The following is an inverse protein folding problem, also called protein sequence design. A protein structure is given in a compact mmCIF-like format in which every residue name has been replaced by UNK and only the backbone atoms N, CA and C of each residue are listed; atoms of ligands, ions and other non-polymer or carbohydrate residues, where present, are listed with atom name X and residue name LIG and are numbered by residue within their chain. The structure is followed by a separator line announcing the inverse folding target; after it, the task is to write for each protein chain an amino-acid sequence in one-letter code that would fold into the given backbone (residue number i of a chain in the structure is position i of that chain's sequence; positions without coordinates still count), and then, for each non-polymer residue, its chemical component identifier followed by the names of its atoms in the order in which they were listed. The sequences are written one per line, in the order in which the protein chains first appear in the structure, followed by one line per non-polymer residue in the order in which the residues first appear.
data_IF_773308585525
#
_entry.id   IF_773308585525
#
_cell.length_a   1.000
_cell.length_b   1.000
_cell.length_c   1.000
_cell.angle_alpha   90.00
_cell.angle_beta   90.00
_cell.angle_gamma   90.00
#
_symmetry.space_group_name_H-M   'P 1'
#
loop_
_entity.id
_entity.type
_entity.pdbx_description
1 polymer ?
#
# COMPACT_ATOMS: atom_id res chain seq x y z
N UNK A 1 -21.37 25.67 -38.98
CA UNK A 1 -19.63 25.15 -38.39
C UNK A 1 -20.10 25.54 -36.73
N UNK A 2 -20.16 23.90 -36.72
CA UNK A 2 -20.61 23.86 -35.10
C UNK A 2 -19.40 23.95 -33.89
N UNK A 3 -18.78 25.08 -33.19
CA UNK A 3 -17.80 25.41 -32.75
C UNK A 3 -18.13 24.53 -31.40
N UNK A 4 -18.03 22.87 -30.94
CA UNK A 4 -18.36 22.23 -29.65
C UNK A 4 -17.24 21.52 -29.85
N UNK A 5 -15.84 21.35 -30.30
CA UNK A 5 -14.73 21.41 -30.01
C UNK A 5 -13.80 21.37 -29.00
N UNK A 6 -13.78 21.95 -27.96
CA UNK A 6 -12.69 22.38 -27.13
C UNK A 6 -13.62 21.39 -25.54
N UNK A 7 -14.88 21.99 -25.31
CA UNK A 7 -15.24 20.90 -23.98
C UNK A 7 -15.73 19.67 -24.02
N UNK A 8 -15.52 19.23 -25.00
CA UNK A 8 -16.11 18.01 -25.35
C UNK A 8 -15.23 17.10 -25.30
N UNK A 9 -13.90 17.31 -25.73
CA UNK A 9 -12.41 16.88 -25.73
C UNK A 9 -12.02 16.81 -24.87
N UNK A 10 -12.44 18.02 -23.95
CA UNK A 10 -11.20 18.17 -22.21
C UNK A 10 -12.55 17.24 -21.75
N UNK A 11 -13.68 17.06 -21.64
CA UNK A 11 -13.92 15.87 -20.77
C UNK A 11 -13.68 14.36 -21.26
N UNK A 12 -13.60 14.15 -22.32
CA UNK A 12 -12.89 13.15 -22.61
C UNK A 12 -11.66 12.67 -22.53
N UNK A 13 -10.74 13.42 -22.27
CA UNK A 13 -9.65 13.45 -21.64
C UNK A 13 -9.58 12.98 -20.51
N UNK A 14 -10.32 14.15 -19.44
CA UNK A 14 -10.84 13.64 -18.04
C UNK A 14 -11.08 12.44 -17.65
N UNK A 15 -12.23 12.00 -18.40
CA UNK A 15 -12.91 10.53 -18.69
C UNK A 15 -11.51 9.66 -18.77
N UNK A 16 -11.02 9.71 -19.83
CA UNK A 16 -9.64 8.77 -19.80
C UNK A 16 -8.89 8.51 -18.91
N UNK A 17 -8.24 10.15 -18.39
CA UNK A 17 -7.32 10.07 -17.17
C UNK A 17 -8.32 9.61 -16.08
N UNK A 18 -9.47 9.64 -15.54
CA UNK A 18 -9.66 9.08 -14.53
C UNK A 18 -9.77 7.95 -14.69
N UNK A 19 -10.26 7.05 -16.06
CA UNK A 19 -10.32 5.67 -15.89
C UNK A 19 -8.29 4.74 -15.91
N UNK A 20 -7.69 5.51 -16.54
CA UNK A 20 -5.77 5.03 -16.24
C UNK A 20 -5.95 4.98 -14.97
N UNK A 21 -5.84 6.08 -13.92
CA UNK A 21 -5.51 6.13 -12.82
C UNK A 21 -6.59 5.31 -11.93
N UNK A 22 -7.91 5.15 -12.09
CA UNK A 22 -8.73 3.80 -11.54
C UNK A 22 -8.22 2.49 -11.87
N UNK A 23 -7.74 1.98 -12.97
CA UNK A 23 -7.06 0.95 -13.72
C UNK A 23 -5.97 0.54 -12.26
N UNK A 24 -5.21 1.77 -12.55
CA UNK A 24 -3.43 1.83 -11.84
C UNK A 24 -4.02 1.53 -10.45
N UNK A 25 -5.07 2.09 -10.24
CA UNK A 25 -5.60 2.22 -8.45
C UNK A 25 -5.34 0.47 -8.03
N UNK A 26 -6.51 0.05 -8.78
CA UNK A 26 -6.98 -1.48 -8.92
C UNK A 26 -5.71 -2.51 -9.03
N UNK A 27 -4.87 -2.53 -10.27
CA UNK A 27 -4.07 -3.54 -10.18
C UNK A 27 -2.60 -2.85 -8.96
N UNK A 28 -2.28 -1.49 -8.22
CA UNK A 28 -1.89 -1.54 -7.22
C UNK A 28 -2.36 -2.37 -6.15
N UNK A 29 -3.59 -2.15 -5.50
CA UNK A 29 -4.62 -3.09 -5.09
C UNK A 29 -4.59 -4.37 -4.78
N UNK A 30 -4.07 -5.31 -6.32
CA UNK A 30 -4.41 -6.22 -6.76
C UNK A 30 -2.71 -6.64 -5.85
N UNK A 31 -1.60 -6.38 -6.33
CA UNK A 31 -0.43 -6.26 -6.35
C UNK A 31 -0.12 -5.90 -4.64
N UNK A 32 -0.50 -5.28 -3.98
CA UNK A 32 -0.46 -5.52 -2.49
C UNK A 32 -1.16 -6.54 -1.80
N UNK A 33 -2.89 -6.75 -2.16
CA UNK A 33 -3.00 -8.17 -1.44
C UNK A 33 -2.27 -9.62 -1.93
N UNK A 34 -1.67 -9.75 -3.15
CA UNK A 34 -0.65 -10.67 -3.30
C UNK A 34 0.73 -10.67 -2.66
N UNK A 35 1.01 -9.54 -2.11
CA UNK A 35 2.40 -9.96 -1.21
C UNK A 35 2.09 -9.69 0.21
N UNK A 36 0.77 -9.41 0.57
CA UNK A 36 0.05 -9.68 1.79
C UNK A 36 0.25 -10.82 2.24
N UNK A 37 -0.75 -11.95 1.10
CA UNK A 37 -0.42 -13.26 1.32
C UNK A 37 0.72 -13.99 1.22
N UNK A 38 1.08 -13.86 0.06
CA UNK A 38 2.52 -14.17 0.02
C UNK A 38 3.82 -13.76 1.75
N UNK A 39 3.97 -12.44 2.21
CA UNK A 39 4.04 -12.11 3.77
C UNK A 39 3.70 -13.64 4.86
N UNK A 40 2.50 -13.56 4.31
CA UNK A 40 1.75 -14.39 5.81
C UNK A 40 1.71 -16.12 5.19
N UNK A 41 2.37 -16.94 4.21
CA UNK A 41 2.65 -17.75 3.82
C UNK A 41 4.02 -18.09 4.17
N UNK A 42 4.86 -17.24 4.20
CA UNK A 42 6.38 -17.27 4.42
C UNK A 42 6.57 -16.93 6.09
N UNK A 43 5.70 -16.27 6.38
CA UNK A 43 5.88 -16.28 8.00
C UNK A 43 5.33 -17.45 8.49
N UNK A 44 4.57 -18.01 8.25
CA UNK A 44 3.83 -19.63 9.12
C UNK A 44 5.18 -20.30 8.84
N UNK A 45 6.18 -20.35 8.39
CA UNK A 45 7.53 -21.29 8.40
C UNK A 45 8.31 -21.04 8.95
N UNK A 46 8.55 -19.38 9.42
CA UNK A 46 9.31 -18.97 10.43
C UNK A 46 9.50 -19.41 11.92
N UNK A 47 10.46 -20.02 12.14
CA UNK A 47 10.90 -19.90 13.86
C UNK A 47 10.22 -18.16 14.38
N UNK A 48 9.89 -18.54 15.60
CA UNK A 48 9.37 -16.98 16.34
C UNK A 48 10.50 -16.29 16.59
N UNK A 49 11.38 -16.79 16.94
CA UNK A 49 12.89 -16.14 17.09
C UNK A 49 13.08 -14.99 16.04
N UNK A 50 12.78 -15.88 14.25
CA UNK A 50 13.46 -14.95 13.52
C UNK A 50 12.45 -13.94 13.38
N UNK A 51 11.04 -14.56 13.69
CA UNK A 51 9.81 -13.19 13.14
C UNK A 51 10.08 -12.15 14.27
N UNK A 52 10.62 -12.18 15.04
CA UNK A 52 10.93 -11.09 16.06
C UNK A 52 12.22 -10.62 16.09
N UNK A 53 13.09 -11.07 14.91
CA UNK A 53 13.82 -10.11 13.95
C UNK A 53 13.82 -9.55 13.63
N UNK A 54 12.72 -10.40 12.48
CA UNK A 54 11.80 -9.45 11.26
C UNK A 54 11.04 -8.33 11.72
N UNK A 55 10.56 -8.27 12.91
CA UNK A 55 9.52 -7.63 13.53
C UNK A 55 10.22 -6.18 13.72
N UNK A 56 11.60 -6.32 14.74
CA UNK A 56 12.70 -5.54 14.37
C UNK A 56 13.22 -4.36 13.08
N UNK A 57 13.67 -5.53 12.34
CA UNK A 57 14.36 -4.99 10.91
C UNK A 57 13.06 -4.08 10.40
N UNK A 58 11.62 -4.86 10.34
CA UNK A 58 10.30 -4.34 9.80
C UNK A 58 10.11 -2.69 10.50
N UNK A 59 10.20 -2.36 11.94
CA UNK A 59 9.83 -1.40 12.74
C UNK A 59 11.06 -0.38 12.26
N UNK A 60 12.15 -0.57 12.07
CA UNK A 60 13.38 0.10 11.70
C UNK A 60 13.38 0.72 10.49
N UNK A 61 12.68 -0.29 9.42
CA UNK A 61 12.39 0.08 7.82
C UNK A 61 11.22 1.39 8.04
N UNK A 62 10.32 1.09 8.65
CA UNK A 62 8.91 1.96 8.75
C UNK A 62 9.30 3.63 9.05
N UNK A 63 10.51 3.50 10.38
CA UNK A 63 10.54 4.84 11.06
C UNK A 63 11.51 5.34 10.02
N UNK A 64 12.41 4.85 9.09
CA UNK A 64 12.69 5.42 8.29
C UNK A 64 12.03 6.36 6.75
N UNK A 65 10.93 5.73 6.37
CA UNK A 65 10.17 5.50 5.83
C UNK A 65 9.04 6.98 6.30
N UNK A 66 9.16 7.31 7.91
CA UNK A 66 7.84 8.32 8.60
C UNK A 66 9.19 9.48 8.59
N UNK A 67 9.91 9.41 8.56
CA UNK A 67 11.18 10.38 8.49
C UNK A 67 11.47 10.61 7.02
N UNK A 68 11.41 10.28 6.22
CA UNK A 68 11.22 10.98 4.51
C UNK A 68 10.21 11.45 4.51
N UNK A 69 9.22 10.95 4.80
CA UNK A 69 7.89 11.49 5.07
C UNK A 69 7.11 13.07 6.12
N UNK A 70 8.64 13.18 6.75
CA UNK A 70 8.12 14.85 7.60
C UNK A 70 7.91 15.60 7.00
N UNK A 71 9.17 16.05 6.34
CA UNK A 71 8.83 17.36 4.95
C UNK A 71 7.92 17.34 4.03
N UNK A 72 6.95 15.81 3.33
CA UNK A 72 6.07 15.74 2.81
C UNK A 72 4.47 15.10 3.62
N UNK A 73 3.98 15.79 3.96
CA UNK A 73 2.90 14.71 4.96
C UNK A 73 1.91 14.18 3.68
N UNK A 74 1.82 12.82 4.40
CA UNK A 74 0.68 12.19 3.54
C UNK A 74 -0.29 12.29 3.74
N UNK A 75 -1.54 12.48 2.38
CA UNK A 75 -2.70 12.55 2.40
C UNK A 75 -3.24 12.09 3.41
N UNK A 76 -4.43 11.92 4.06
CA UNK A 76 -4.53 11.84 4.90
C UNK A 76 -5.30 10.76 4.66
N UNK A 77 -5.46 10.04 3.72
CA UNK A 77 -6.03 8.77 3.47
C UNK A 77 -5.26 7.85 2.95
N UNK A 78 -4.04 8.44 2.74
CA UNK A 78 -2.96 7.44 2.80
C UNK A 78 -1.95 7.42 4.21
N UNK A 79 -2.44 8.28 5.16
CA UNK A 79 -1.59 8.06 6.20
C UNK A 79 -2.54 7.15 7.08
N UNK A 80 -3.55 6.86 6.60
CA UNK A 80 -4.35 5.67 7.44
C UNK A 80 -4.38 4.53 6.84
N UNK A 81 -4.37 4.38 5.35
CA UNK A 81 -3.76 3.27 5.00
C UNK A 81 -2.61 2.59 5.20
N UNK A 82 -1.48 3.75 5.61
CA UNK A 82 0.09 2.90 5.97
C UNK A 82 -0.07 2.06 6.90
N UNK A 83 -0.26 3.57 8.19
CA UNK A 83 -0.80 2.59 9.78
C UNK A 83 -0.99 1.22 9.31
N UNK A 84 -2.46 1.46 9.01
CA UNK A 84 -3.49 0.06 8.86
C UNK A 84 -2.34 -1.53 8.44
N UNK A 85 -1.88 -1.08 7.68
CA UNK A 85 -1.17 -1.98 6.86
C UNK A 85 0.60 -2.32 7.92
N UNK A 86 0.89 -1.41 8.38
CA UNK A 86 2.00 -1.42 9.44
C UNK A 86 1.46 -2.22 10.95
N UNK A 87 0.19 -2.45 11.36
CA UNK A 87 -0.09 -2.76 12.46
C UNK A 87 -0.63 -4.34 11.97
N UNK A 88 -1.11 -4.26 10.44
CA UNK A 88 -1.36 -5.75 10.43
C UNK A 88 -0.16 -6.87 10.14
N UNK A 89 1.06 -6.21 9.28
CA UNK A 89 2.26 -6.90 9.53
C UNK A 89 2.86 -7.33 10.87
N UNK A 90 2.66 -6.16 11.62
CA UNK A 90 3.23 -5.94 13.33
C UNK A 90 2.09 -7.37 14.11
N UNK A 91 0.55 -7.28 13.94
CA UNK A 91 0.17 -8.68 14.37
C UNK A 91 0.08 -9.62 13.86
N UNK A 92 0.69 -9.55 12.37
CA UNK A 92 1.03 -11.41 11.51
C UNK A 92 2.39 -11.89 12.58
N UNK A 93 3.20 -10.93 12.41
CA UNK A 93 5.01 -11.25 13.12
C UNK A 93 4.33 -11.73 14.69
N UNK A 94 3.90 -11.03 15.51
CA UNK A 94 3.17 -11.63 17.00
C UNK A 94 2.71 -12.40 17.03
N UNK A 95 1.94 -13.03 16.61
CA UNK A 95 1.32 -14.71 16.07
C UNK A 95 1.87 -15.84 16.01
N UNK A 96 1.20 -16.26 17.03
CA UNK A 96 1.99 -17.62 17.07
C UNK A 96 1.50 -18.39 15.45
N UNK A 97 2.07 -19.05 15.39
CA UNK A 97 2.23 -20.11 14.20
C UNK A 97 0.75 -20.85 14.69
N UNK A 98 -0.27 -21.09 13.81
CA UNK A 98 -1.05 -22.41 14.14
C UNK A 98 -0.32 -23.27 14.31
N UNK A 99 -0.31 -23.94 14.79
CA UNK A 99 0.40 -25.37 14.62
C UNK A 99 -1.03 -26.54 14.67
#
# INVERSE_FOLDING_TARGET
MQTAAPETAINEAYSQLSTVQGNALLDYGVRMIVIRELCQALLTHFPLSMRADIERSFRTRIERVLEMTDDNVFPAGAQTAFLSEINYFLGTLGKKAAT
#
